data_IF_657675687511
#
_entry.id   IF_657675687511
#
_cell.length_a   1.000
_cell.length_b   1.000
_cell.length_c   1.000
_cell.angle_alpha   90.00
_cell.angle_beta   90.00
_cell.angle_gamma   90.00
#
_symmetry.space_group_name_H-M   'P 1'
#
loop_
_entity.id
_entity.type
_entity.pdbx_description
1 polymer ?
#
# COMPACT_ATOMS: atom_id res chain seq x y z
N UNK A 1 -48.29 -18.98 16.41
CA UNK A 1 -47.68 -18.45 16.35
C UNK A 1 -46.37 -19.38 16.71
N UNK A 2 -46.21 -20.42 16.07
CA UNK A 2 -45.04 -21.27 15.67
C UNK A 2 -44.04 -21.07 14.38
N UNK A 3 -43.00 -21.12 15.26
CA UNK A 3 -41.97 -20.35 13.61
C UNK A 3 -41.39 -19.56 13.22
N UNK A 4 -40.40 -18.75 14.27
CA UNK A 4 -39.26 -17.79 14.17
C UNK A 4 -38.19 -18.65 14.67
N UNK A 5 -38.29 -19.67 15.65
CA UNK A 5 -36.85 -20.45 16.51
C UNK A 5 -36.48 -21.11 15.28
N UNK A 6 -36.21 -21.58 14.04
CA UNK A 6 -36.09 -22.74 13.54
C UNK A 6 -35.04 -22.21 12.21
N UNK A 7 -34.86 -20.94 12.26
CA UNK A 7 -33.76 -20.87 11.25
C UNK A 7 -32.42 -20.45 11.35
N UNK A 8 -31.61 -20.51 12.78
CA UNK A 8 -30.77 -20.01 13.19
C UNK A 8 -29.47 -21.45 13.46
N UNK A 9 -30.07 -22.80 13.19
CA UNK A 9 -29.32 -23.84 13.47
C UNK A 9 -28.59 -24.88 11.85
N UNK A 10 -28.32 -24.23 11.16
CA UNK A 10 -27.75 -24.91 9.70
C UNK A 10 -26.88 -24.33 9.64
N UNK A 11 -25.45 -24.27 9.67
CA UNK A 11 -23.89 -24.68 9.12
C UNK A 11 -23.25 -24.38 10.35
N UNK A 12 -23.43 -25.87 11.17
CA UNK A 12 -22.58 -25.97 12.28
C UNK A 12 -21.56 -26.77 11.62
N UNK A 13 -20.33 -26.71 11.16
CA UNK A 13 -19.17 -27.37 10.55
C UNK A 13 -18.45 -27.14 11.84
N UNK A 14 -18.15 -27.72 12.74
CA UNK A 14 -17.01 -27.89 13.84
C UNK A 14 -15.99 -27.96 13.20
N UNK A 15 -15.45 -27.25 12.41
CA UNK A 15 -13.68 -27.06 12.22
C UNK A 15 -13.07 -27.48 14.10
N UNK A 16 -12.52 -29.12 13.86
CA UNK A 16 -12.05 -28.99 15.09
C UNK A 16 -10.29 -28.16 14.96
N UNK A 17 -10.61 -26.86 14.94
CA UNK A 17 -9.20 -26.41 14.83
C UNK A 17 -8.02 -26.88 15.58
N UNK A 18 -7.54 -27.89 14.99
CA UNK A 18 -5.93 -28.08 15.45
C UNK A 18 -5.28 -26.63 15.38
N UNK A 19 -5.23 -25.84 16.25
CA UNK A 19 -4.07 -24.90 16.89
C UNK A 19 -3.15 -25.06 16.08
N UNK A 20 -2.95 -25.23 14.77
CA UNK A 20 -1.18 -25.04 14.14
C UNK A 20 -1.02 -23.62 14.96
N UNK A 21 0.05 -24.19 15.53
CA UNK A 21 0.67 -22.58 16.28
C UNK A 21 0.74 -21.73 14.69
N UNK A 22 0.76 -20.41 15.06
CA UNK A 22 0.78 -19.54 14.68
C UNK A 22 2.43 -19.81 13.67
N UNK A 23 2.61 -19.79 12.31
CA UNK A 23 4.14 -19.59 12.28
C UNK A 23 4.35 -18.47 12.34
N UNK A 24 5.15 -17.98 13.47
CA UNK A 24 5.82 -16.60 13.90
C UNK A 24 6.61 -16.18 12.07
N UNK A 25 6.31 -14.83 11.73
CA UNK A 25 7.00 -14.35 10.34
C UNK A 25 7.59 -13.66 11.06
N UNK A 26 8.98 -13.57 10.24
CA UNK A 26 10.04 -12.14 10.15
C UNK A 26 9.72 -10.85 10.10
N UNK A 27 10.28 -10.24 10.86
CA UNK A 27 9.83 -8.36 10.93
C UNK A 27 11.17 -8.01 10.72
N UNK A 28 10.50 -6.91 10.35
CA UNK A 28 11.45 -5.06 10.47
C UNK A 28 10.51 -4.51 11.04
N UNK A 29 10.93 -3.82 12.10
CA UNK A 29 10.10 -2.93 12.99
C UNK A 29 10.82 -1.56 12.75
N UNK A 30 10.03 -1.09 12.27
CA UNK A 30 10.46 0.71 12.01
C UNK A 30 10.08 1.40 13.06
N UNK A 31 9.72 1.43 14.28
CA UNK A 31 9.26 2.09 15.64
C UNK A 31 8.40 2.44 15.17
N UNK A 32 8.09 3.94 15.73
CA UNK A 32 6.96 5.17 16.06
C UNK A 32 6.82 5.80 14.79
N UNK A 33 5.83 5.58 13.80
CA UNK A 33 4.79 5.88 12.56
C UNK A 33 5.17 7.85 13.26
N UNK A 34 5.49 8.22 12.23
CA UNK A 34 5.18 9.96 12.30
C UNK A 34 3.65 10.25 11.66
N UNK A 35 2.95 11.18 12.64
CA UNK A 35 1.41 11.19 12.72
C UNK A 35 0.98 11.95 11.41
N UNK A 36 2.19 12.50 10.71
CA UNK A 36 1.73 13.60 9.61
C UNK A 36 2.93 13.34 8.78
N UNK A 37 2.35 12.94 6.92
CA UNK A 37 3.54 13.58 6.26
C UNK A 37 3.56 14.63 6.27
N UNK A 38 5.41 14.68 5.61
CA UNK A 38 5.47 16.12 5.74
C UNK A 38 5.38 16.80 4.51
N UNK A 39 5.38 15.89 3.38
CA UNK A 39 4.98 16.47 2.11
C UNK A 39 4.27 15.64 1.48
N UNK A 40 3.81 15.89 0.46
CA UNK A 40 2.90 14.50 -0.66
C UNK A 40 3.73 14.60 -1.95
N UNK A 41 3.58 13.82 -2.51
CA UNK A 41 4.11 13.45 -3.94
C UNK A 41 3.16 14.58 -4.69
N UNK A 42 4.27 15.14 -5.90
CA UNK A 42 3.39 15.91 -6.70
C UNK A 42 3.96 15.85 -8.00
N UNK A 43 2.65 16.83 -8.84
CA UNK A 43 3.29 16.40 -10.78
C UNK A 43 3.23 18.51 -10.94
N UNK A 44 3.73 18.75 -11.88
CA UNK A 44 3.15 20.10 -12.33
C UNK A 44 2.81 19.33 -13.81
N UNK A 45 0.98 19.80 -13.97
CA UNK A 45 0.34 19.48 -15.16
C UNK A 45 -0.49 20.67 -15.95
N UNK A 46 -0.54 20.61 -17.39
CA UNK A 46 -1.43 21.05 -17.82
C UNK A 46 -2.33 20.54 -18.75
N UNK A 47 -3.97 21.03 -19.11
CA UNK A 47 -4.74 20.80 -20.23
C UNK A 47 -4.14 21.26 -21.53
N UNK A 48 -4.02 20.67 -22.87
CA UNK A 48 -3.73 21.36 -24.01
C UNK A 48 -5.04 20.89 -25.14
N UNK A 49 -5.33 21.83 -26.25
CA UNK A 49 -6.57 21.96 -26.62
C UNK A 49 -5.66 20.74 -27.62
N UNK A 50 -7.19 19.38 -27.91
CA UNK A 50 -6.59 18.56 -29.07
C UNK A 50 -6.70 18.86 -30.48
N UNK A 51 -7.62 19.80 -30.72
CA UNK A 51 -7.46 20.50 -32.26
C UNK A 51 -6.24 21.07 -32.43
N UNK A 52 -5.28 21.91 -31.36
CA UNK A 52 -4.54 22.69 -31.52
C UNK A 52 -3.43 22.19 -30.32
N UNK A 53 -2.61 21.08 -30.69
CA UNK A 53 -1.61 20.96 -30.15
C UNK A 53 -0.76 21.43 -29.72
N UNK A 54 0.09 21.67 -28.40
CA UNK A 54 0.58 22.68 -27.84
C UNK A 54 0.59 24.65 -27.40
N UNK A 55 -0.95 24.11 -27.84
CA UNK A 55 -1.89 25.55 -26.96
C UNK A 55 -2.31 24.93 -25.53
N UNK A 56 -1.82 25.35 -24.41
CA UNK A 56 -2.21 25.07 -22.84
C UNK A 56 -3.53 26.38 -22.96
N UNK A 57 -4.26 24.99 -22.59
CA UNK A 57 -5.92 25.65 -21.93
C UNK A 57 -5.58 25.87 -20.38
N UNK A 58 -4.78 25.70 -20.27
CA UNK A 58 -4.38 25.75 -18.45
C UNK A 58 -4.58 23.85 -17.43
N UNK A 59 -4.19 23.91 -16.37
CA UNK A 59 -3.63 25.38 -15.76
C UNK A 59 -2.50 25.54 -16.37
N UNK A 60 -1.66 26.63 -16.36
CA UNK A 60 -0.49 27.36 -16.81
C UNK A 60 0.40 28.31 -15.76
N UNK A 61 1.81 28.37 -15.93
CA UNK A 61 2.97 29.37 -15.44
C UNK A 61 2.81 28.94 -13.81
N UNK A 62 2.40 29.74 -12.63
CA UNK A 62 2.50 29.13 -11.51
C UNK A 62 1.49 28.24 -10.72
N UNK A 63 0.11 28.30 -11.38
CA UNK A 63 -0.50 27.75 -10.31
C UNK A 63 -1.13 26.17 -11.03
N UNK A 64 0.09 25.25 -11.82
CA UNK A 64 -0.17 24.45 -12.12
C UNK A 64 0.65 22.99 -11.56
N UNK A 65 0.52 23.14 -10.25
CA UNK A 65 0.77 21.95 -9.33
C UNK A 65 -0.19 21.18 -9.03
N UNK A 66 -0.35 19.60 -9.02
CA UNK A 66 -1.15 19.04 -8.32
C UNK A 66 -0.95 17.96 -7.63
N UNK A 67 -1.37 17.23 -6.49
CA UNK A 67 -1.20 16.00 -6.14
C UNK A 67 -1.33 15.70 -6.96
N UNK A 68 -0.11 14.25 -6.54
CA UNK A 68 0.10 12.85 -7.17
C UNK A 68 -0.68 12.09 -6.32
N UNK A 69 -1.83 11.55 -6.87
CA UNK A 69 -2.93 10.80 -5.50
C UNK A 69 -3.07 9.29 -6.01
N UNK A 70 -2.85 8.52 -5.22
CA UNK A 70 -3.14 7.12 -5.29
C UNK A 70 -4.81 6.65 -5.55
N UNK A 71 -5.17 7.51 -4.58
CA UNK A 71 -6.70 7.86 -3.59
C UNK A 71 -7.63 8.15 -4.48
N UNK A 72 -7.14 9.18 -5.64
CA UNK A 72 -7.92 9.58 -6.55
C UNK A 72 -8.19 8.58 -7.91
N UNK A 73 -9.13 8.47 -8.28
CA UNK A 73 -9.50 7.05 -9.42
C UNK A 73 -9.69 7.79 -11.03
N UNK A 74 -9.46 9.52 -10.88
CA UNK A 74 -9.51 10.43 -11.65
C UNK A 74 -8.76 11.51 -12.05
N UNK A 75 -8.93 12.55 -12.67
CA UNK A 75 -8.35 14.26 -12.78
C UNK A 75 -9.27 14.85 -12.27
N UNK A 76 -8.85 15.75 -11.25
CA UNK A 76 -9.88 16.83 -11.13
C UNK A 76 -9.01 18.09 -10.78
N UNK A 77 -9.89 19.38 -11.11
CA UNK A 77 -8.98 20.56 -11.62
C UNK A 77 -10.05 21.10 -10.05
N UNK A 78 -8.88 22.00 -9.56
CA UNK A 78 -9.87 23.21 -7.84
C UNK A 78 -9.96 24.46 -9.01
N UNK A 79 -10.61 25.38 -7.88
CA UNK A 79 -10.27 26.55 -7.86
C UNK A 79 -9.15 27.23 -8.93
N UNK A 80 -8.14 26.79 -8.47
CA UNK A 80 -6.70 27.67 -8.77
C UNK A 80 -6.08 27.06 -10.39
N UNK A 81 -6.98 25.39 -10.76
CA UNK A 81 -6.64 25.79 -11.91
C UNK A 81 -7.34 26.43 -13.23
N UNK A 82 -8.64 27.51 -12.43
CA UNK A 82 -9.49 28.38 -13.35
C UNK A 82 -8.80 29.98 -12.98
N UNK A 83 -7.57 30.01 -12.45
CA UNK A 83 -6.92 31.08 -12.21
C UNK A 83 -6.12 31.63 -13.83
N UNK A 84 -6.56 33.04 -14.12
CA UNK A 84 -6.04 33.81 -15.07
C UNK A 84 -5.18 35.02 -15.29
N UNK A 85 -3.65 34.80 -15.33
CA UNK A 85 -2.57 35.75 -15.15
C UNK A 85 -3.19 37.01 -15.56
N UNK A 86 -3.72 36.77 -16.68
CA UNK A 86 -4.20 38.31 -17.85
C UNK A 86 -4.96 38.93 -16.76
N UNK A 87 -6.12 38.38 -16.32
CA UNK A 87 -7.01 39.09 -15.46
C UNK A 87 -6.79 39.04 -14.12
N UNK A 88 -5.45 38.33 -13.40
CA UNK A 88 -5.80 38.32 -11.91
C UNK A 88 -6.61 37.75 -11.25
N UNK A 89 -7.17 37.23 -12.06
CA UNK A 89 -8.63 36.22 -11.31
C UNK A 89 -8.79 35.04 -11.81
N UNK A 90 -10.06 34.98 -11.06
CA UNK A 90 -10.75 33.21 -11.31
C UNK A 90 -11.63 33.36 -12.91
N UNK A 91 -11.09 32.66 -13.92
CA UNK A 91 -12.30 32.27 -15.21
C UNK A 91 -12.96 30.84 -15.18
N UNK A 92 -13.53 31.28 -14.36
CA UNK A 92 -14.55 30.13 -14.73
C UNK A 92 -15.41 29.39 -15.99
N UNK A 93 -15.12 30.33 -16.81
CA UNK A 93 -15.45 29.48 -18.21
C UNK A 93 -14.39 29.04 -18.67
N UNK A 94 -12.90 28.81 -18.02
CA UNK A 94 -11.71 28.69 -18.69
C UNK A 94 -11.62 27.17 -19.68
N UNK A 95 -12.40 26.02 -19.76
CA UNK A 95 -12.67 24.87 -20.25
C UNK A 95 -13.90 25.09 -20.56
N UNK A 96 -13.69 23.99 -21.86
CA UNK A 96 -14.85 23.86 -22.82
C UNK A 96 -15.69 22.59 -21.91
N UNK A 97 -16.97 22.56 -21.56
CA UNK A 97 -17.49 21.71 -21.02
C UNK A 97 -18.75 21.16 -22.25
N UNK A 98 -18.65 19.45 -21.24
CA UNK A 98 -19.89 18.33 -21.77
C UNK A 98 -21.29 18.88 -21.45
N UNK A 99 -22.33 18.98 -22.65
CA UNK A 99 -23.61 19.36 -22.32
C UNK A 99 -24.65 18.14 -22.63
N UNK A 100 -25.52 17.84 -21.71
CA UNK A 100 -26.18 17.01 -22.52
C UNK A 100 -27.09 17.54 -23.45
N UNK A 101 -28.27 16.39 -24.01
CA UNK A 101 -28.73 17.53 -25.20
C UNK A 101 -29.95 18.04 -24.58
N UNK A 102 -30.41 18.36 -23.62
CA UNK A 102 -30.92 19.82 -23.06
C UNK A 102 -30.37 20.78 -23.09
N UNK A 103 -29.28 20.88 -22.98
CA UNK A 103 -28.43 22.13 -22.78
C UNK A 103 -27.76 22.32 -21.21
N UNK A 104 -28.41 21.44 -20.28
CA UNK A 104 -27.27 21.01 -19.47
C UNK A 104 -26.33 20.41 -18.99
N UNK A 105 -25.31 21.32 -18.21
CA UNK A 105 -23.76 20.89 -18.37
C UNK A 105 -23.65 18.74 -17.62
N UNK A 106 -23.03 18.35 -17.95
CA UNK A 106 -22.94 17.36 -17.35
C UNK A 106 -22.18 17.71 -15.88
N UNK A 107 -22.03 16.60 -15.35
CA UNK A 107 -21.88 16.96 -13.76
C UNK A 107 -21.10 15.39 -12.91
N UNK A 108 -20.33 15.61 -12.33
CA UNK A 108 -20.26 13.96 -11.45
C UNK A 108 -19.97 14.55 -9.70
N UNK A 109 -20.79 13.78 -8.95
CA UNK A 109 -20.43 13.58 -7.39
C UNK A 109 -19.04 13.25 -7.07
N UNK A 110 -18.69 14.05 -6.18
CA UNK A 110 -17.19 13.72 -5.94
C UNK A 110 -17.30 13.34 -4.47
N UNK A 111 -17.22 11.98 -3.65
CA UNK A 111 -17.11 11.84 -2.30
C UNK A 111 -15.92 12.30 -1.75
N UNK A 112 -15.78 12.41 -0.65
CA UNK A 112 -14.32 12.72 -0.11
C UNK A 112 -14.64 12.75 1.38
N UNK A 113 -13.77 13.36 2.49
CA UNK A 113 -13.74 13.42 3.39
C UNK A 113 -14.60 13.77 4.58
N UNK A 114 -15.25 15.38 3.85
CA UNK A 114 -16.36 16.17 4.44
C UNK A 114 -17.84 15.80 3.95
N UNK A 115 -18.04 14.97 2.68
CA UNK A 115 -19.47 15.00 2.34
C UNK A 115 -19.01 14.73 0.62
N UNK A 116 -19.96 15.12 0.05
CA UNK A 116 -19.79 15.44 -1.55
C UNK A 116 -19.97 16.43 -1.79
N UNK A 117 -19.39 16.45 -3.80
CA UNK A 117 -19.30 18.39 -4.59
C UNK A 117 -19.64 17.70 -5.56
N UNK A 118 -20.21 17.93 -6.08
CA UNK A 118 -20.69 18.71 -7.93
C UNK A 118 -19.49 19.12 -8.26
N UNK A 119 -18.29 18.60 -9.61
CA UNK A 119 -17.88 19.25 -10.63
C UNK A 119 -18.22 18.56 -11.95
N UNK A 120 -18.24 20.10 -12.74
CA UNK A 120 -18.46 19.62 -14.47
C UNK A 120 -17.07 19.23 -15.04
N UNK A 121 -17.98 18.34 -16.06
CA UNK A 121 -17.10 17.80 -16.70
C UNK A 121 -16.71 18.65 -17.95
N UNK A 122 -15.55 18.41 -17.98
CA UNK A 122 -14.76 19.24 -19.15
C UNK A 122 -14.84 18.65 -20.50
N UNK A 123 -15.36 18.77 -22.19
CA UNK A 123 -14.69 18.22 -22.71
C UNK A 123 -13.17 17.47 -22.95
N UNK A 124 -13.19 16.58 -24.21
CA UNK A 124 -11.60 16.27 -23.97
C UNK A 124 -10.74 16.97 -24.02
N UNK A 125 -9.75 16.99 -23.29
CA UNK A 125 -8.39 17.45 -23.77
C UNK A 125 -6.83 16.66 -23.93
N UNK A 126 -6.05 17.07 -24.14
CA UNK A 126 -4.55 16.33 -23.72
C UNK A 126 -4.05 16.49 -22.40
N UNK A 127 -3.91 16.01 -21.64
CA UNK A 127 -3.20 15.99 -20.38
C UNK A 127 -1.56 15.40 -20.52
N UNK A 128 -0.85 16.84 -20.25
CA UNK A 128 0.50 16.74 -19.59
C UNK A 128 0.81 17.06 -18.38
N UNK A 129 1.51 16.22 -18.09
CA UNK A 129 2.47 16.08 -16.92
C UNK A 129 3.86 15.38 -16.56
N UNK A 130 4.63 15.97 -15.51
CA UNK A 130 5.82 15.72 -15.08
C UNK A 130 5.84 16.23 -13.88
N UNK A 131 6.97 15.58 -13.29
CA UNK A 131 7.55 15.73 -12.09
C UNK A 131 7.99 16.92 -11.73
N UNK A 132 7.77 17.62 -10.54
CA UNK A 132 8.09 19.38 -10.28
C UNK A 132 10.02 19.27 -10.39
N UNK A 133 10.55 18.66 -10.39
CA UNK A 133 12.06 18.32 -10.74
C UNK A 133 12.58 18.47 -11.73
N UNK A 134 11.65 18.09 -13.14
CA UNK A 134 11.29 17.62 -14.45
C UNK A 134 11.44 16.73 -14.90
N UNK A 135 12.07 15.75 -16.38
CA UNK A 135 11.90 14.62 -16.35
C UNK A 135 11.33 14.26 -18.14
N UNK A 136 10.75 13.36 -18.15
CA UNK A 136 10.06 13.06 -19.39
C UNK A 136 8.77 13.59 -19.21
N UNK A 137 8.47 14.33 -19.87
CA UNK A 137 6.87 14.67 -20.05
C UNK A 137 6.16 13.61 -20.58
N UNK A 138 5.13 13.31 -19.49
CA UNK A 138 4.13 12.09 -19.92
C UNK A 138 2.41 12.51 -20.80
N UNK A 139 2.16 12.04 -21.23
CA UNK A 139 0.35 12.93 -21.98
C UNK A 139 -0.73 11.73 -22.14
N UNK A 140 -1.41 11.92 -21.76
CA UNK A 140 -2.89 11.39 -21.68
C UNK A 140 -3.69 12.13 -22.69
N UNK A 141 -3.84 11.09 -24.06
CA UNK A 141 -4.61 12.03 -24.91
C UNK A 141 -6.38 11.93 -24.60
N UNK A 142 -6.99 13.07 -25.39
CA UNK A 142 -8.58 13.13 -25.02
C UNK A 142 -8.76 12.32 -23.70
N UNK A 143 -8.58 12.73 -23.06
CA UNK A 143 -8.79 12.56 -21.45
C UNK A 143 -10.21 13.91 -20.99
N UNK A 144 -11.33 13.01 -20.59
CA UNK A 144 -12.13 14.07 -19.99
C UNK A 144 -11.63 14.14 -18.46
N UNK A 145 -12.08 15.67 -17.95
CA UNK A 145 -11.30 15.68 -16.18
C UNK A 145 -12.54 16.58 -15.64
N UNK A 146 -12.99 16.31 -14.66
CA UNK A 146 -13.95 17.03 -13.36
C UNK A 146 -12.94 18.10 -12.75
N UNK A 147 -14.02 19.42 -12.87
CA UNK A 147 -13.29 20.47 -12.58
C UNK A 147 -14.16 21.35 -11.40
N UNK A 148 -13.91 22.40 -10.95
CA UNK A 148 -14.64 23.56 -9.48
C UNK A 148 -13.76 24.51 -9.98
N UNK A 149 -14.10 25.76 -10.36
CA UNK A 149 -14.02 27.07 -10.07
C UNK A 149 -14.09 27.13 -8.58
N UNK A 150 -14.61 26.99 -7.73
CA UNK A 150 -14.89 27.21 -6.42
C UNK A 150 -14.57 26.51 -5.42
N UNK A 151 -14.14 25.00 -5.66
CA UNK A 151 -13.77 24.66 -4.75
C UNK A 151 -12.09 24.36 -4.70
N UNK A 152 -11.99 24.22 -3.27
CA UNK A 152 -10.60 24.37 -2.95
C UNK A 152 -9.79 23.11 -1.99
N UNK A 153 -8.54 22.63 -2.93
CA UNK A 153 -7.80 21.66 -2.49
C UNK A 153 -6.37 21.77 -1.90
N UNK A 154 -6.47 22.42 -0.99
CA UNK A 154 -5.01 22.52 -0.18
C UNK A 154 -4.12 23.22 -1.23
N UNK A 155 -4.79 24.89 -1.96
CA UNK A 155 -3.49 25.35 -2.87
C UNK A 155 -3.18 24.74 -3.99
N UNK A 156 -3.43 23.28 -3.96
CA UNK A 156 -2.92 22.75 -5.19
C UNK A 156 -4.06 23.47 -6.31
N UNK A 157 -3.46 22.92 -7.88
CA UNK A 157 -4.64 23.14 -8.91
C UNK A 157 -5.48 22.45 -9.01
N UNK A 158 -4.97 21.15 -8.54
CA UNK A 158 -5.99 19.68 -8.39
C UNK A 158 -5.57 18.36 -7.90
N UNK A 159 -5.88 17.37 -8.40
CA UNK A 159 -5.65 16.43 -8.35
C UNK A 159 -5.22 15.47 -9.73
N UNK A 160 -4.26 15.03 -9.91
CA UNK A 160 -3.38 14.01 -10.64
C UNK A 160 -3.86 12.55 -10.56
N UNK A 161 -4.81 11.80 -10.56
CA UNK A 161 -5.03 10.31 -10.02
C UNK A 161 -4.49 9.14 -11.03
N UNK A 162 -5.09 8.20 -10.31
CA UNK A 162 -4.97 7.18 -10.87
C UNK A 162 -4.57 6.73 -12.48
N UNK A 163 -5.36 7.15 -13.25
CA UNK A 163 -4.90 7.44 -14.80
C UNK A 163 -4.03 7.91 -15.13
N UNK A 164 -3.26 8.87 -14.65
CA UNK A 164 -1.77 9.16 -14.77
C UNK A 164 -0.85 8.42 -14.42
N UNK A 165 -1.06 7.22 -13.75
CA UNK A 165 0.05 6.41 -13.13
C UNK A 165 0.11 4.50 -13.66
N UNK A 166 -1.69 4.66 -14.21
CA UNK A 166 -1.77 2.61 -14.75
C UNK A 166 -0.76 2.89 -16.06
N UNK A 167 -0.56 1.95 -16.19
CA UNK A 167 0.51 1.79 -17.70
C UNK A 167 1.93 1.69 -17.12
N UNK A 168 2.20 2.64 -15.62
CA UNK A 168 3.94 3.02 -15.66
C UNK A 168 4.16 2.32 -14.86
N UNK A 169 5.47 2.87 -14.02
CA UNK A 169 6.32 2.28 -13.01
C UNK A 169 6.68 3.68 -12.32
N UNK A 170 6.05 4.13 -11.51
CA UNK A 170 6.15 5.36 -10.52
C UNK A 170 7.12 5.16 -9.20
N UNK A 171 8.30 6.34 -8.94
CA UNK A 171 8.81 6.03 -8.26
C UNK A 171 9.25 7.68 -7.63
N UNK A 172 8.80 7.15 -6.20
CA UNK A 172 8.88 8.54 -5.22
C UNK A 172 10.11 7.99 -4.37
N UNK A 173 11.01 8.88 -4.78
CA UNK A 173 12.53 8.87 -3.91
C UNK A 173 12.15 9.69 -3.61
N UNK A 174 13.38 9.25 -1.83
CA UNK A 174 13.23 9.68 -0.82
C UNK A 174 14.52 10.48 -0.16
N UNK A 175 15.65 10.38 -1.13
CA UNK A 175 16.58 10.27 -1.52
C UNK A 175 16.96 12.06 -1.37
N UNK A 176 16.10 13.07 -1.76
CA UNK A 176 15.85 14.43 -2.03
C UNK A 176 16.10 15.36 -0.56
N UNK A 177 15.45 14.32 0.30
CA UNK A 177 14.48 15.14 1.09
C UNK A 177 14.82 15.34 2.45
N UNK A 178 16.53 14.84 2.05
CA UNK A 178 17.96 15.36 2.93
C UNK A 178 18.12 16.80 3.12
N UNK A 179 18.02 17.22 1.93
CA UNK A 179 17.69 18.79 0.96
C UNK A 179 16.32 19.42 1.26
N UNK A 180 15.73 20.17 1.55
CA UNK A 180 14.22 20.97 1.31
C UNK A 180 13.57 21.06 0.28
N UNK A 181 14.05 20.09 -0.81
CA UNK A 181 13.46 19.56 -1.58
C UNK A 181 11.89 18.79 -1.81
N UNK A 182 10.83 19.17 -2.72
CA UNK A 182 9.41 18.74 -2.39
C UNK A 182 9.47 17.39 -3.37
N UNK A 183 8.90 16.62 -2.66
CA UNK A 183 8.63 14.71 -3.07
C UNK A 183 7.95 14.99 -4.47
N UNK A 184 8.79 14.04 -5.32
CA UNK A 184 8.05 14.63 -6.84
C UNK A 184 7.86 12.92 -7.26
N UNK A 185 6.97 12.55 -7.92
CA UNK A 185 6.90 10.79 -8.63
C UNK A 185 7.85 11.48 -10.18
N UNK A 186 8.34 10.62 -10.55
CA UNK A 186 9.07 9.99 -11.89
C UNK A 186 8.30 9.16 -12.64
N UNK A 187 7.94 8.68 -14.18
CA UNK A 187 7.41 8.18 -14.20
C UNK A 187 8.12 7.55 -15.62
N UNK A 188 8.54 6.12 -15.20
CA UNK A 188 8.91 5.11 -16.55
C UNK A 188 8.24 3.80 -16.59
N UNK A 189 9.08 2.89 -17.85
CA UNK A 189 8.27 1.87 -18.49
C UNK A 189 9.03 0.38 -18.03
N UNK A 190 9.67 1.19 -17.01
CA UNK A 190 11.13 -0.20 -16.48
C UNK A 190 11.09 0.24 -14.94
N UNK A 191 10.97 -0.60 -13.82
CA UNK A 191 11.70 -0.85 -12.59
C UNK A 191 13.11 0.03 -12.83
N UNK A 192 13.44 0.51 -11.35
CA UNK A 192 14.74 0.53 -11.62
C UNK A 192 14.92 -0.69 -10.95
N UNK A 193 16.65 -0.88 -10.99
CA UNK A 193 17.35 -2.23 -10.33
C UNK A 193 16.78 -2.22 -9.10
N UNK A 194 16.91 -3.69 -8.26
CA UNK A 194 16.58 -4.25 -6.85
C UNK A 194 17.91 -3.75 -6.36
N UNK A 195 17.73 -3.48 -5.34
CA UNK A 195 18.41 -3.28 -4.03
C UNK A 195 18.97 -4.39 -3.28
N UNK A 196 19.65 -4.58 -2.40
CA UNK A 196 19.86 -5.96 -1.65
C UNK A 196 18.87 -5.40 -0.40
N UNK A 197 18.07 -4.60 -0.33
CA UNK A 197 16.98 -4.07 0.73
C UNK A 197 15.66 -3.56 0.16
N UNK A 198 15.48 -4.79 -0.88
CA UNK A 198 13.91 -4.23 -1.31
C UNK A 198 13.08 -5.52 -1.09
N UNK A 199 11.96 -4.81 -0.80
CA UNK A 199 10.59 -5.39 -0.12
C UNK A 199 9.29 -5.78 -1.18
N UNK A 200 8.45 -6.22 -1.52
CA UNK A 200 7.38 -6.00 -2.09
C UNK A 200 6.23 -6.34 -1.90
N UNK A 201 5.18 -5.86 -2.06
CA UNK A 201 3.44 -6.05 -2.15
C UNK A 201 2.98 -6.13 -2.82
N UNK A 202 1.91 -7.43 -3.37
CA UNK A 202 1.38 -7.79 -4.37
C UNK A 202 -0.14 -6.61 -4.21
N UNK A 203 -0.29 -5.74 -5.03
CA UNK A 203 -1.63 -5.01 -4.82
C UNK A 203 -2.64 -5.46 -5.67
N UNK A 204 -4.03 -5.53 -4.58
CA UNK A 204 -5.08 -5.23 -4.86
C UNK A 204 -5.83 -4.21 -5.68
N UNK A 205 -6.38 -4.86 -6.34
CA UNK A 205 -7.22 -3.83 -7.27
C UNK A 205 -8.95 -2.99 -6.93
N UNK A 206 -9.19 -2.08 -6.60
CA UNK A 206 -10.48 -1.36 -6.49
C UNK A 206 -10.96 -1.14 -7.43
N UNK A 207 -11.87 -2.07 -8.22
CA UNK A 207 -12.72 -1.58 -9.34
C UNK A 207 -13.16 0.03 -9.36
N UNK A 208 -12.84 0.61 -10.59
CA UNK A 208 -13.61 1.99 -10.40
C UNK A 208 -14.54 2.08 -11.24
N UNK A 209 -16.02 2.13 -10.69
CA UNK A 209 -17.39 1.67 -11.16
C UNK A 209 -17.36 3.76 -11.77
N UNK A 210 -18.53 3.93 -12.62
CA UNK A 210 -18.97 5.47 -12.65
C UNK A 210 -19.71 5.65 -11.80
N UNK A 211 -19.03 5.93 -10.07
CA UNK A 211 -19.36 6.69 -8.95
C UNK A 211 -19.20 8.06 -9.55
N UNK A 212 -20.51 8.73 -8.73
CA UNK A 212 -21.14 10.17 -8.76
C UNK A 212 -21.17 10.51 -10.56
N UNK A 213 -21.67 9.47 -11.22
CA UNK A 213 -22.26 9.52 -12.58
C UNK A 213 -23.75 9.81 -12.45
N UNK A 214 -24.26 10.94 -12.60
CA UNK A 214 -25.55 11.53 -12.11
C UNK A 214 -26.21 10.69 -13.43
N UNK A 215 -26.43 10.96 -14.32
CA UNK A 215 -27.34 10.45 -15.40
C UNK A 215 -26.24 8.85 -16.43
N UNK A 216 -27.27 8.26 -16.52
CA UNK A 216 -26.68 6.25 -16.81
C UNK A 216 -25.81 7.48 -18.69
N UNK A 217 -26.11 7.75 -19.50
CA UNK A 217 -26.25 8.32 -20.74
C UNK A 217 -24.61 9.42 -20.77
N UNK A 218 -24.34 10.30 -19.83
CA UNK A 218 -23.76 10.90 -19.72
C UNK A 218 -21.85 10.27 -20.16
N UNK A 219 -20.84 11.18 -20.63
CA UNK A 219 -19.95 10.92 -20.86
C UNK A 219 -19.06 10.25 -19.64
N UNK A 220 -18.22 9.73 -19.24
CA UNK A 220 -17.38 9.52 -18.68
C UNK A 220 -16.11 10.15 -18.48
N UNK A 221 -15.36 10.66 -16.76
CA UNK A 221 -14.37 11.15 -17.13
C UNK A 221 -13.67 10.31 -17.59
N UNK A 222 -12.38 10.60 -17.42
CA UNK A 222 -11.09 9.35 -17.43
C UNK A 222 -10.66 8.78 -15.75
N UNK A 223 -11.03 7.30 -15.75
CA UNK A 223 -10.89 6.80 -14.65
C UNK A 223 -10.34 5.68 -15.00
N UNK A 224 -9.58 5.06 -14.01
CA UNK A 224 -8.50 3.86 -13.44
C UNK A 224 -8.95 3.17 -11.95
N UNK A 225 -8.60 1.99 -12.28
CA UNK A 225 -8.64 1.11 -10.87
C UNK A 225 -7.52 1.63 -9.46
N UNK A 226 -8.13 2.13 -8.01
CA UNK A 226 -7.37 2.31 -6.92
C UNK A 226 -6.51 1.32 -6.41
N UNK A 227 -5.46 1.21 -5.78
CA UNK A 227 -4.69 0.19 -5.97
C UNK A 227 -4.89 -0.13 -4.36
N UNK A 228 -5.12 -1.11 -3.66
CA UNK A 228 -5.38 -1.86 -2.54
C UNK A 228 -4.16 -2.56 -2.15
N UNK A 229 -3.91 -2.06 -0.32
CA UNK A 229 -2.52 -2.83 0.25
C UNK A 229 -3.85 -4.13 0.73
N UNK A 230 -3.09 -5.56 0.49
CA UNK A 230 -4.04 -6.36 0.97
C UNK A 230 -3.62 -6.77 2.05
N UNK A 231 -4.96 -7.52 3.21
CA UNK A 231 -4.08 -8.08 4.76
C UNK A 231 -2.99 -7.07 5.11
N UNK A 232 -3.08 -5.99 5.37
CA UNK A 232 -2.80 -5.16 6.57
C UNK A 232 -3.52 -5.54 7.60
N UNK A 233 -2.74 -5.22 8.99
CA UNK A 233 -2.79 -6.32 10.08
C UNK A 233 -2.69 -5.19 10.95
N UNK A 234 -3.51 -4.21 11.71
CA UNK A 234 -3.88 -3.45 12.97
C UNK A 234 -3.88 -4.12 13.82
N UNK A 235 -3.22 -3.89 14.89
CA UNK A 235 -3.33 -4.17 16.69
C UNK A 235 -3.43 -3.38 17.45
N UNK A 236 -4.08 -3.80 18.53
CA UNK A 236 -3.98 -2.72 19.68
C UNK A 236 -4.65 -3.67 20.83
N UNK A 237 -3.30 -3.68 21.74
CA UNK A 237 -3.03 -4.90 22.81
C UNK A 237 -3.16 -6.32 22.72
N UNK A 238 -4.09 -7.12 22.94
CA UNK A 238 -3.79 -8.31 22.47
C UNK A 238 -4.70 -8.72 21.14
N UNK A 239 -5.35 -7.74 20.78
CA UNK A 239 -6.35 -8.07 19.55
C UNK A 239 -5.94 -7.53 17.88
N UNK A 240 -6.19 -7.89 17.01
CA UNK A 240 -5.54 -7.71 16.05
C UNK A 240 -6.83 -7.72 14.93
N UNK A 241 -7.49 -7.23 13.85
CA UNK A 241 -7.82 -7.07 12.61
C UNK A 241 -6.95 -6.72 11.47
N UNK A 242 -7.30 -7.43 10.31
CA UNK A 242 -6.79 -7.74 9.16
C UNK A 242 -7.62 -7.43 8.37
N UNK A 243 -7.58 -6.77 6.89
CA UNK A 243 -8.06 -6.18 5.68
C UNK A 243 -7.42 -5.85 4.56
N UNK A 244 -7.87 -4.71 3.82
CA UNK A 244 -7.27 -4.05 2.86
C UNK A 244 -7.54 -2.81 2.79
N UNK A 245 -6.17 -2.18 2.90
CA UNK A 245 -6.21 -0.41 2.68
C UNK A 245 -6.29 -0.32 1.90
N UNK A 246 -6.64 0.94 1.36
CA UNK A 246 -6.68 1.87 0.08
C UNK A 246 -5.35 2.80 0.32
N UNK A 247 -4.63 2.51 -0.97
CA UNK A 247 -3.01 3.46 -0.97
C UNK A 247 -3.28 4.59 -1.21
N UNK A 248 -3.09 5.64 -0.16
CA UNK A 248 -3.22 6.69 -0.88
C UNK A 248 -2.25 7.60 -0.45
N UNK A 249 -1.51 8.54 -1.64
CA UNK A 249 -0.46 9.14 -1.55
C UNK A 249 -1.10 10.71 -1.27
N UNK A 250 -2.51 11.11 -1.55
CA UNK A 250 -3.37 12.20 -1.09
C UNK A 250 -3.34 12.47 0.39
N UNK A 251 -3.79 11.25 0.90
CA UNK A 251 -4.14 11.19 2.55
C UNK A 251 -2.37 11.51 3.14
N UNK A 252 -2.35 12.82 4.03
CA UNK A 252 -1.33 13.28 4.97
C UNK A 252 -1.07 11.60 5.57
N UNK A 253 -2.19 11.72 6.38
CA UNK A 253 -2.22 10.70 7.64
C UNK A 253 -2.50 8.98 7.24
N UNK A 254 -2.12 7.86 8.04
CA UNK A 254 -2.61 6.88 7.71
C UNK A 254 -3.96 6.71 8.52
N UNK A 255 -5.54 6.04 8.12
CA UNK A 255 -6.95 6.46 8.51
C UNK A 255 -6.85 5.05 8.82
N UNK A 256 -8.08 4.37 9.57
CA UNK A 256 -8.74 3.24 10.21
C UNK A 256 -10.16 3.90 9.66
N UNK A 257 -10.64 2.99 9.89
CA UNK A 257 -12.40 2.79 9.30
C UNK A 257 -13.08 2.65 10.80
N UNK A 258 -14.21 3.36 11.64
CA UNK A 258 -14.68 2.51 12.74
C UNK A 258 -14.85 1.05 12.59
N UNK A 259 -15.25 0.44 12.01
CA UNK A 259 -15.20 -1.14 11.83
C UNK A 259 -14.00 -1.53 12.10
N UNK A 260 -13.07 -1.40 11.63
CA UNK A 260 -11.74 -1.79 11.79
C UNK A 260 -10.74 -1.49 13.17
N UNK A 261 -11.55 -0.19 14.13
CA UNK A 261 -11.35 0.60 16.00
C UNK A 261 -11.92 -0.11 16.48
N UNK A 262 -13.15 -0.46 16.30
CA UNK A 262 -14.47 -1.49 16.87
C UNK A 262 -13.86 -3.04 17.19
N UNK A 263 -13.42 -3.76 15.90
CA UNK A 263 -12.98 -5.09 16.08
C UNK A 263 -11.99 -5.23 16.57
N UNK A 264 -10.77 -4.32 16.86
CA UNK A 264 -9.67 -4.34 17.79
C UNK A 264 -9.95 -3.75 19.59
N UNK A 265 -11.05 -3.53 19.78
CA UNK A 265 -11.52 -3.19 20.67
C UNK A 265 -11.58 -1.43 21.30
N UNK A 266 -11.49 -0.60 20.45
CA UNK A 266 -11.32 0.68 20.67
C UNK A 266 -12.96 1.49 20.18
N UNK A 267 -13.30 1.99 21.11
CA UNK A 267 -14.60 2.40 20.79
C UNK A 267 -14.25 4.06 20.31
N UNK A 268 -14.33 4.73 18.77
CA UNK A 268 -13.79 5.87 18.32
C UNK A 268 -14.42 7.04 19.10
N UNK A 269 -15.93 6.71 19.73
CA UNK A 269 -16.47 7.54 20.45
C UNK A 269 -16.13 8.08 21.96
N UNK A 270 -15.85 7.25 23.17
CA UNK A 270 -15.21 7.29 24.10
C UNK A 270 -13.35 7.47 24.50
N UNK A 271 -12.93 6.85 23.15
CA UNK A 271 -11.38 6.27 23.03
C UNK A 271 -10.57 7.73 22.22
N UNK A 272 -11.29 8.20 21.70
CA UNK A 272 -10.65 8.81 20.91
C UNK A 272 -9.61 9.91 22.12
N UNK A 273 -8.31 10.32 21.24
CA UNK A 273 -7.12 11.22 22.30
C UNK A 273 -6.80 12.48 21.59
N UNK A 274 -7.97 12.95 20.67
CA UNK A 274 -7.30 13.72 19.72
C UNK A 274 -8.23 14.02 19.23
N UNK A 275 -8.38 14.81 18.29
CA UNK A 275 -9.59 15.36 17.05
C UNK A 275 -8.60 15.64 15.97
N UNK A 276 -8.78 15.80 14.76
CA UNK A 276 -7.86 16.08 13.56
C UNK A 276 -8.74 16.89 12.75
N UNK A 277 -8.55 18.25 12.21
CA UNK A 277 -9.35 18.73 11.40
C UNK A 277 -8.88 18.22 9.92
N UNK A 278 -9.15 17.83 9.19
CA UNK A 278 -8.95 17.36 7.70
C UNK A 278 -9.81 18.26 6.46
N UNK A 279 -9.55 18.80 5.80
CA UNK A 279 -9.78 19.48 4.39
C UNK A 279 -9.97 18.07 3.37
N UNK A 280 -11.09 18.30 2.43
CA UNK A 280 -10.79 18.20 1.16
C UNK A 280 -12.29 17.81 1.03
N UNK A 281 -12.49 16.41 -0.43
CA UNK A 281 -13.67 16.97 -1.51
C UNK A 281 -15.00 17.51 -0.20
N UNK A 282 -15.71 17.83 -0.39
CA UNK A 282 -17.31 17.98 0.56
C UNK A 282 -16.42 19.34 2.23
N UNK A 283 -15.38 19.79 1.91
CA UNK A 283 -15.07 20.93 2.83
C UNK A 283 -14.04 20.50 4.45
N UNK A 284 -14.45 20.88 5.89
CA UNK A 284 -13.29 20.39 6.01
C UNK A 284 -14.17 19.02 7.13
N UNK A 285 -13.88 18.30 7.30
CA UNK A 285 -14.37 17.07 8.85
C UNK A 285 -13.71 17.45 9.93
N UNK A 286 -13.73 16.85 11.24
CA UNK A 286 -12.96 16.93 12.08
C UNK A 286 -13.07 15.44 12.72
N UNK A 287 -11.97 14.68 12.35
CA UNK A 287 -11.89 13.07 12.74
C UNK A 287 -11.33 12.77 14.09
N UNK A 288 -11.84 11.90 14.43
CA UNK A 288 -11.94 11.53 16.17
C UNK A 288 -10.14 10.42 15.89
N UNK A 289 -9.21 11.10 16.63
CA UNK A 289 -7.64 10.20 15.84
C UNK A 289 -7.72 9.20 17.78
N UNK A 290 -7.84 7.79 17.36
CA UNK A 290 -7.03 6.85 18.67
C UNK A 290 -5.67 6.69 18.20
N UNK A 291 -5.61 5.71 19.48
CA UNK A 291 -4.05 5.16 19.25
C UNK A 291 -4.19 4.02 19.44
N UNK A 292 -3.59 2.99 18.02
CA UNK A 292 -3.02 1.84 18.11
C UNK A 292 -1.88 1.41 18.20
N UNK A 293 -1.37 0.21 18.34
CA UNK A 293 -0.23 -0.61 18.72
C UNK A 293 0.46 -0.44 17.70
N UNK A 294 0.12 -1.44 16.51
CA UNK A 294 0.65 -1.76 15.25
C UNK A 294 -0.05 -1.69 14.23
N UNK A 295 0.62 -1.38 12.78
CA UNK A 295 0.23 -1.25 11.16
C UNK A 295 1.24 -2.34 11.07
N UNK A 296 1.01 -3.60 10.90
CA UNK A 296 1.99 -4.50 9.73
C UNK A 296 1.44 -4.73 8.16
N UNK A 297 2.41 -4.46 7.62
CA UNK A 297 2.66 -5.02 6.14
C UNK A 297 3.12 -6.09 5.55
N UNK A 298 2.48 -6.86 5.28
CA UNK A 298 3.16 -8.07 5.04
C UNK A 298 3.50 -8.04 3.37
N UNK A 299 4.75 -9.00 3.35
CA UNK A 299 5.21 -8.75 2.12
C UNK A 299 5.57 -10.54 1.41
N UNK A 300 5.48 -10.03 0.03
CA UNK A 300 6.13 -11.22 -0.99
C UNK A 300 7.24 -12.07 -0.07
N UNK A 301 8.26 -11.72 0.34
CA UNK A 301 9.57 -12.18 0.97
C UNK A 301 9.47 -12.99 2.28
N UNK A 302 8.04 -12.32 2.60
CA UNK A 302 7.62 -13.32 3.76
C UNK A 302 8.34 -12.52 5.43
N UNK A 303 8.68 -11.50 4.81
CA UNK A 303 9.00 -10.30 6.23
C UNK A 303 7.75 -9.87 6.28
N UNK A 304 7.97 -9.48 7.53
CA UNK A 304 6.44 -8.35 7.64
C UNK A 304 6.95 -6.82 7.91
N UNK A 305 6.21 -5.74 7.38
CA UNK A 305 6.71 -4.64 7.85
C UNK A 305 6.03 -4.16 8.67
N UNK A 306 6.77 -3.80 10.04
CA UNK A 306 6.30 -3.31 11.16
C UNK A 306 5.98 -2.00 11.63
N UNK A 307 5.29 -1.13 11.28
CA UNK A 307 4.40 0.45 12.78
C UNK A 307 4.65 0.20 13.55
N UNK A 308 4.80 1.07 14.49
CA UNK A 308 4.39 1.07 15.95
C UNK A 308 4.33 1.83 16.58
N UNK A 309 3.12 2.31 17.71
CA UNK A 309 2.98 3.70 18.27
C UNK A 309 2.28 4.47 17.40
N UNK A 310 0.90 4.12 16.69
CA UNK A 310 0.29 5.20 15.95
C UNK A 310 -0.61 5.68 16.27
N UNK A 311 -0.82 7.04 15.83
CA UNK A 311 -2.33 8.01 16.59
C UNK A 311 -2.93 8.30 15.04
N UNK A 312 -3.97 7.03 14.65
CA UNK A 312 -4.80 7.23 13.40
C UNK A 312 -5.71 7.90 13.80
N UNK A 313 -6.33 8.48 12.93
CA UNK A 313 -7.43 9.42 12.29
C UNK A 313 -8.67 8.16 11.93
N UNK A 314 -9.80 7.96 12.84
CA UNK A 314 -10.95 7.46 12.31
C UNK A 314 -11.83 7.85 11.47
N UNK A 315 -12.15 7.37 9.91
CA UNK A 315 -12.89 7.85 8.85
C UNK A 315 -13.81 6.73 8.50
N UNK A 316 -14.89 6.86 8.21
CA UNK A 316 -16.11 5.87 7.20
C UNK A 316 -16.32 6.96 6.00
N UNK A 317 -15.77 6.47 4.87
CA UNK A 317 -15.92 7.06 3.37
C UNK A 317 -17.03 6.18 2.82
N UNK A 318 -18.09 7.00 2.21
CA UNK A 318 -19.68 6.37 1.55
C UNK A 318 -18.94 5.42 0.55
N UNK A 319 -19.37 4.15 0.60
CA UNK A 319 -19.18 3.39 -0.71
C UNK A 319 -17.74 2.97 -0.90
N UNK A 320 -16.76 3.25 0.30
CA UNK A 320 -15.40 2.41 0.36
C UNK A 320 -15.45 1.25 1.29
N UNK A 321 -15.21 -0.01 0.98
CA UNK A 321 -15.81 -1.20 1.69
C UNK A 321 -13.87 -1.48 1.84
N UNK A 322 -13.11 -0.73 2.60
CA UNK A 322 -11.40 -1.22 2.53
C UNK A 322 -11.58 -0.95 4.73
N UNK A 323 -10.65 -1.72 5.19
CA UNK A 323 -9.84 -1.51 6.68
C UNK A 323 -9.62 -0.04 6.99
N UNK A 324 -9.00 0.49 6.29
CA UNK A 324 -7.87 1.93 6.53
C UNK A 324 -8.39 2.56 4.85
N UNK A 325 -7.16 3.48 5.46
CA UNK A 325 -6.19 4.18 4.26
C UNK A 325 -4.77 4.26 4.63
N UNK A 326 -3.67 3.57 3.91
CA UNK A 326 -2.40 3.87 3.65
C UNK A 326 -2.10 5.23 3.58
N UNK A 327 -2.05 6.27 4.49
CA UNK A 327 -1.21 7.62 3.95
C UNK A 327 -0.20 7.95 3.74
N UNK A 328 0.18 8.75 3.18
CA UNK A 328 1.79 8.61 2.58
C UNK A 328 2.57 8.88 3.86
N UNK A 329 2.43 9.30 5.27
CA UNK A 329 3.19 9.41 6.43
C UNK A 329 3.81 7.61 6.49
N UNK A 330 3.17 6.99 6.38
CA UNK A 330 3.65 5.35 6.29
C UNK A 330 4.96 5.74 5.56
N UNK A 331 4.93 5.71 4.47
CA UNK A 331 6.43 6.09 3.52
C UNK A 331 7.46 7.31 4.04
N UNK A 332 7.28 7.95 4.56
CA UNK A 332 7.98 9.24 5.41
C UNK A 332 7.88 9.00 6.39
N UNK A 333 7.61 7.84 7.21
CA UNK A 333 8.43 8.01 8.83
C UNK A 333 9.57 7.87 9.08
N UNK A 334 10.07 8.60 10.14
CA UNK A 334 11.59 8.62 10.58
C UNK A 334 12.29 9.83 10.03
N UNK A 335 11.11 10.73 9.04
CA UNK A 335 11.63 11.74 7.78
C UNK A 335 12.23 12.88 8.56
N UNK A 336 11.11 13.35 9.52
CA UNK A 336 11.10 14.39 10.19
C UNK A 336 12.54 14.27 11.31
N UNK A 337 13.31 13.13 11.75
CA UNK A 337 14.43 12.76 12.33
C UNK A 337 15.25 13.14 11.37
N UNK A 338 15.50 12.76 10.23
CA UNK A 338 16.28 12.95 8.86
C UNK A 338 16.85 14.18 8.73
N UNK A 339 15.74 15.35 8.86
CA UNK A 339 16.33 16.29 8.36
C UNK A 339 17.47 16.95 8.39
N UNK A 340 18.28 17.84 7.74
CA UNK A 340 19.41 18.21 7.34
C UNK A 340 20.55 17.14 7.95
N UNK A 341 20.08 16.11 7.22
CA UNK A 341 21.01 14.85 7.69
C UNK A 341 21.83 14.84 6.43
N UNK A 342 22.35 13.31 5.96
CA UNK A 342 22.44 13.06 4.50
C UNK A 342 21.51 11.27 4.86
N UNK A 343 21.02 11.08 6.03
CA UNK A 343 20.16 9.78 6.16
C UNK A 343 18.77 10.44 5.49
N UNK A 344 18.15 9.24 5.02
CA UNK A 344 16.45 9.14 4.89
C UNK A 344 15.79 8.69 5.61
N UNK A 345 14.17 8.69 5.50
CA UNK A 345 13.42 7.83 6.32
C UNK A 345 13.80 6.31 6.37
N UNK A 346 12.96 5.83 7.04
CA UNK A 346 12.93 4.06 6.96
C UNK A 346 13.06 4.09 5.50
N UNK A 347 12.55 4.27 4.38
CA UNK A 347 12.30 4.03 3.05
C UNK A 347 13.20 5.05 1.98
N UNK A 348 14.77 4.52 0.95
CA UNK A 348 15.17 5.36 0.21
C UNK A 348 13.50 5.49 -0.91
N UNK A 349 13.09 4.54 -1.74
CA UNK A 349 12.09 4.46 -2.53
C UNK A 349 10.97 4.31 -2.55
N UNK A 350 9.74 4.85 -2.46
CA UNK A 350 8.62 3.79 -2.82
C UNK A 350 8.38 3.36 -4.47
N UNK A 351 8.32 2.55 -5.06
CA UNK A 351 8.07 2.44 -6.35
C UNK A 351 6.98 1.87 -6.55
N UNK A 352 6.18 1.98 -6.99
CA UNK A 352 4.80 1.09 -7.58
C UNK A 352 4.68 0.88 -9.20
N UNK A 353 4.81 -0.71 -9.47
CA UNK A 353 4.81 -0.95 -11.09
C UNK A 353 3.43 -1.24 -11.09
N UNK A 354 2.95 -0.27 -12.11
CA UNK A 354 1.17 -0.24 -12.37
C UNK A 354 1.73 -1.03 -14.23
N UNK A 355 2.15 -1.06 -14.77
CA UNK A 355 2.48 -1.60 -16.20
C UNK A 355 2.16 -3.04 -16.58
N UNK A 356 1.97 -3.71 -15.61
CA UNK A 356 0.85 -5.05 -15.59
C UNK A 356 -0.13 -5.45 -15.08
N UNK A 357 -1.17 -4.89 -16.33
CA UNK A 357 -2.69 -5.11 -16.17
C UNK A 357 -3.23 -6.10 -15.16
N UNK A 358 -2.56 -7.03 -14.82
CA UNK A 358 -3.21 -8.53 -14.04
C UNK A 358 -2.83 -8.21 -12.70
N UNK A 359 -1.44 -7.60 -12.62
CA UNK A 359 -0.88 -7.72 -10.98
C UNK A 359 -0.25 -6.49 -10.68
N UNK A 360 -0.77 -5.42 -10.13
CA UNK A 360 0.11 -4.19 -9.35
C UNK A 360 1.46 -4.65 -8.80
N UNK A 361 2.54 -3.82 -8.41
CA UNK A 361 3.32 -4.79 -7.55
C UNK A 361 3.66 -3.14 -6.89
N UNK A 362 4.19 -2.74 -5.36
CA UNK A 362 4.52 -2.33 -4.11
C UNK A 362 6.38 -2.16 -3.95
N UNK A 363 7.31 -1.71 -4.12
CA UNK A 363 8.31 -1.92 -4.11
C UNK A 363 8.90 -0.89 -3.13
N UNK A 364 9.27 -1.60 -2.32
CA UNK A 364 9.99 -0.45 -0.55
C UNK A 364 11.63 -1.00 -0.99
N UNK A 365 12.29 0.19 -0.67
CA UNK A 365 13.60 0.42 -0.68
C UNK A 365 13.71 0.79 0.52
N UNK A 366 14.37 -0.17 1.66
CA UNK A 366 14.19 0.22 3.26
C UNK A 366 15.88 0.87 3.09
N UNK A 367 15.40 2.11 3.90
CA UNK A 367 17.22 2.14 4.08
C UNK A 367 17.70 1.34 5.05
N UNK A 368 19.20 0.86 4.55
CA UNK A 368 20.27 -0.16 5.45
C UNK A 368 20.55 -0.44 6.62
N UNK A 369 20.01 1.07 7.27
CA UNK A 369 20.36 1.35 8.65
C UNK A 369 18.96 1.15 9.43
N UNK A 370 17.95 0.63 8.85
CA UNK A 370 16.37 0.60 9.13
C UNK A 370 16.23 -0.89 8.57
N UNK A 371 16.88 -1.74 7.45
CA UNK A 371 16.77 -2.75 7.02
C UNK A 371 17.05 -4.16 8.53
N UNK A 372 16.74 -4.11 9.57
CA UNK A 372 16.98 -4.86 10.74
C UNK A 372 15.83 -6.27 10.68
N UNK A 373 16.02 -7.19 9.93
CA UNK A 373 14.95 -8.42 10.04
C UNK A 373 15.28 -9.36 11.19
N UNK A 374 13.97 -9.50 12.05
CA UNK A 374 14.01 -9.72 13.11
C UNK A 374 13.17 -10.96 13.16
N UNK A 375 13.69 -11.95 13.18
CA UNK A 375 13.14 -13.19 13.57
C UNK A 375 12.35 -13.47 14.20
N UNK A 376 10.99 -13.93 14.46
CA UNK A 376 10.41 -14.26 15.82
C UNK A 376 11.00 -15.01 16.41
N UNK A 377 11.16 -15.18 17.97
CA UNK A 377 11.41 -16.58 18.99
C UNK A 377 10.86 -17.42 18.60
N UNK A 378 11.33 -18.56 18.38
CA UNK A 378 10.80 -20.23 18.07
C UNK A 378 11.16 -20.64 19.41
N UNK A 379 9.72 -21.00 20.08
CA UNK A 379 9.75 -21.58 21.58
C UNK A 379 10.59 -22.38 21.02
N UNK A 380 12.16 -22.55 21.63
CA UNK A 380 13.06 -23.38 21.79
C UNK A 380 14.44 -23.39 20.90
N UNK A 381 13.84 -22.40 20.44
CA UNK A 381 15.53 -21.77 19.66
C UNK A 381 16.59 -20.86 20.47
N UNK A 382 16.89 -21.39 21.16
CA UNK A 382 18.46 -20.80 22.32
C UNK A 382 19.50 -20.37 21.30
N UNK A 383 19.56 -20.50 20.45
CA UNK A 383 20.64 -19.67 19.54
C UNK A 383 20.06 -18.43 18.49
N UNK A 384 19.04 -18.43 18.19
CA UNK A 384 18.31 -17.74 17.29
C UNK A 384 18.73 -17.41 16.25
N UNK A 385 18.85 -19.04 15.58
CA UNK A 385 19.70 -19.05 14.08
C UNK A 385 17.92 -19.15 13.23
N UNK A 386 16.72 -18.97 14.03
CA UNK A 386 15.75 -19.44 13.39
C UNK A 386 15.04 -21.11 12.97
N UNK A 387 15.67 -21.61 13.56
CA UNK A 387 15.78 -22.80 13.68
C UNK A 387 15.50 -23.65 15.49
N UNK A 388 14.73 -24.83 15.21
CA UNK A 388 14.80 -25.29 16.81
C UNK A 388 15.36 -26.74 16.49
N UNK A 389 16.64 -27.01 16.61
CA UNK A 389 17.35 -28.14 16.08
C UNK A 389 18.35 -28.84 17.49
N UNK A 390 19.27 -29.37 17.02
CA UNK A 390 20.06 -30.29 18.21
C UNK A 390 20.80 -29.19 18.89
N UNK A 391 21.52 -28.50 18.18
CA UNK A 391 22.16 -27.02 18.73
C UNK A 391 21.18 -26.26 19.70
N UNK A 392 20.08 -26.10 19.86
CA UNK A 392 19.32 -25.67 20.76
C UNK A 392 19.19 -26.58 21.92
N UNK A 393 18.97 -27.80 21.76
CA UNK A 393 18.70 -28.61 22.71
C UNK A 393 20.37 -29.35 23.53
N UNK A 394 21.63 -29.06 23.09
CA UNK A 394 23.08 -29.20 23.29
C UNK A 394 22.95 -27.35 23.84
N UNK A 395 22.87 -26.51 23.83
CA UNK A 395 22.63 -25.36 24.85
C UNK A 395 21.66 -25.54 26.42
N UNK A 396 20.57 -25.89 25.95
CA UNK A 396 20.15 -26.19 26.74
C UNK A 396 20.60 -27.35 27.47
N UNK A 397 21.10 -28.05 27.34
CA UNK A 397 21.47 -29.25 27.80
C UNK A 397 22.86 -28.84 29.00
N UNK A 398 23.61 -27.92 28.06
CA UNK A 398 24.68 -27.40 29.03
C UNK A 398 24.54 -26.37 30.19
N UNK A 399 23.11 -25.94 30.49
CA UNK A 399 22.44 -25.04 31.00
C UNK A 399 21.67 -25.75 32.06
N UNK A 400 21.48 -27.07 31.91
CA UNK A 400 20.19 -27.89 32.68
C UNK A 400 21.06 -27.69 34.09
N UNK A 401 19.08 -27.51 35.03
CA UNK A 401 19.51 -27.16 36.19
C UNK A 401 20.39 -25.82 36.53
N UNK A 402 20.78 -24.68 36.19
CA UNK A 402 21.12 -23.31 36.37
C UNK A 402 19.22 -22.75 36.90
N UNK A 403 19.71 -22.02 37.45
CA UNK A 403 18.49 -21.44 38.48
C UNK A 403 19.00 -20.10 39.06
N UNK A 404 17.72 -19.10 39.10
CA UNK A 404 18.12 -17.71 39.41
C UNK A 404 18.83 -17.15 38.63
N UNK A 405 18.39 -16.07 37.15
CA UNK A 405 19.24 -15.76 36.41
C UNK A 405 19.26 -16.70 35.32
N UNK A 406 18.87 -17.75 35.27
CA UNK A 406 18.28 -17.98 33.44
C UNK A 406 17.85 -17.53 32.27
N UNK A 407 18.41 -17.02 31.12
CA UNK A 407 18.00 -16.15 30.19
C UNK A 407 17.47 -17.18 28.67
N UNK A 408 16.55 -16.88 28.30
CA UNK A 408 16.13 -17.28 26.50
C UNK A 408 17.56 -17.90 25.87
N UNK A 409 18.67 -17.15 25.42
CA UNK A 409 19.89 -17.85 25.50
C UNK A 409 20.77 -19.22 25.59
N UNK A 410 20.52 -19.26 27.11
CA UNK A 410 20.33 -20.06 28.19
C UNK A 410 19.50 -21.55 28.13
N UNK A 411 18.43 -21.38 27.24
CA UNK A 411 17.42 -22.66 27.22
C UNK A 411 15.95 -22.43 28.31
N UNK A 412 16.22 -21.16 29.22
CA UNK A 412 14.63 -20.93 29.53
C UNK A 412 13.86 -20.23 28.64
N UNK A 413 13.07 -21.02 28.37
CA UNK A 413 11.61 -20.73 27.32
C UNK A 413 10.71 -20.56 28.42
N UNK A 414 10.52 -21.47 29.25
CA UNK A 414 9.22 -20.61 30.31
C UNK A 414 9.33 -18.98 30.72
N UNK A 415 10.62 -18.67 30.65
CA UNK A 415 10.89 -17.60 31.82
C UNK A 415 10.73 -17.42 33.30
N UNK A 416 10.45 -18.92 33.59
CA UNK A 416 10.82 -19.22 35.32
C UNK A 416 12.19 -18.79 36.31
N UNK A 417 13.18 -17.93 35.38
CA UNK A 417 14.18 -18.28 35.79
C UNK A 417 15.20 -19.54 36.42
N UNK A 418 14.46 -21.06 35.49
CA UNK A 418 15.32 -21.71 35.97
C UNK A 418 15.35 -22.56 34.77
N UNK A 419 16.32 -23.37 34.06
CA UNK A 419 16.28 -24.36 32.74
C UNK A 419 16.00 -25.57 33.15
N UNK A 420 14.96 -26.12 33.26
CA UNK A 420 14.59 -27.68 33.91
C UNK A 420 13.88 -28.59 32.57
N UNK A 421 13.12 -29.46 32.94
CA UNK A 421 12.20 -30.29 32.09
C UNK A 421 10.81 -29.38 31.36
N UNK A 422 10.59 -28.13 31.54
CA UNK A 422 10.07 -27.62 31.24
C UNK A 422 10.24 -26.80 30.13
N UNK A 423 11.20 -26.53 30.19
CA UNK A 423 11.98 -25.73 28.67
C UNK A 423 12.16 -27.42 27.68
N UNK A 424 13.11 -28.50 28.19
CA UNK A 424 13.05 -29.50 27.48
C UNK A 424 11.87 -29.86 26.73
N UNK A 425 10.82 -29.76 27.54
CA UNK A 425 9.29 -30.23 26.72
C UNK A 425 9.18 -29.42 25.88
N UNK A 426 9.15 -27.78 26.01
CA UNK A 426 9.20 -26.70 25.39
C UNK A 426 9.80 -27.29 23.83
N UNK A 427 11.00 -27.01 23.92
CA UNK A 427 12.18 -26.74 22.91
C UNK A 427 11.70 -28.58 22.13
N UNK A 428 11.21 -29.55 22.94
CA UNK A 428 10.83 -30.97 22.11
C UNK A 428 9.64 -31.15 21.31
N UNK A 429 8.51 -29.71 21.90
CA UNK A 429 7.19 -29.50 21.30
C UNK A 429 7.55 -29.21 19.77
N UNK A 430 8.63 -27.87 20.07
CA UNK A 430 9.19 -26.98 18.52
C UNK A 430 9.92 -27.88 17.88
N UNK A 431 10.93 -28.84 18.24
CA UNK A 431 11.37 -29.05 17.24
C UNK A 431 11.60 -29.74 15.98
N UNK A 432 12.65 -29.32 14.83
CA UNK A 432 11.83 -29.07 13.84
C UNK A 432 11.74 -27.99 13.30
N UNK A 433 10.67 -27.15 13.76
CA UNK A 433 10.12 -25.74 13.59
C UNK A 433 11.72 -24.77 12.84
N UNK A 434 11.15 -24.02 12.00
CA UNK A 434 12.04 -23.24 11.22
C UNK A 434 11.72 -21.99 10.87
N UNK A 435 11.99 -20.39 10.94
CA UNK A 435 11.39 -19.28 10.52
C UNK A 435 12.06 -19.09 8.74
N UNK A 436 12.79 -20.38 8.31
CA UNK A 436 13.39 -19.91 6.91
C UNK A 436 12.52 -20.93 6.01
N UNK A 437 12.08 -19.85 5.11
CA UNK A 437 11.07 -20.31 3.83
C UNK A 437 12.41 -21.45 3.41
N UNK A 438 11.19 -22.92 3.25
CA UNK A 438 11.49 -23.81 2.28
C UNK A 438 12.52 -23.56 0.64
N UNK A 439 13.42 -23.42 0.63
CA UNK A 439 13.66 -23.16 -0.34
C UNK A 439 12.85 -23.83 -1.49
N UNK A 440 12.31 -23.60 -1.87
CA UNK A 440 11.93 -24.48 -3.65
C UNK A 440 13.12 -24.19 -4.32
N UNK A 441 13.57 -25.14 -4.30
CA UNK A 441 14.16 -25.95 -5.39
C UNK A 441 13.72 -25.38 -6.90
N UNK A 442 13.93 -24.44 -7.62
CA UNK A 442 13.28 -24.56 -9.04
C UNK A 442 13.64 -25.46 -9.62
N UNK A 443 12.73 -26.50 -9.60
CA UNK A 443 12.82 -27.51 -10.61
C UNK A 443 12.84 -26.87 -12.09
N UNK A 444 13.99 -26.55 -12.21
CA UNK A 444 14.44 -26.49 -14.19
C UNK A 444 14.31 -27.56 -14.81
N UNK A 445 12.86 -27.24 -15.70
CA UNK A 445 13.37 -28.25 -16.74
C UNK A 445 14.31 -28.53 -17.25
N UNK A 446 14.64 -29.91 -16.85
CA UNK A 446 16.01 -30.48 -17.75
C UNK A 446 15.74 -29.99 -19.33
N UNK A 447 16.59 -29.83 -19.87
CA UNK A 447 16.97 -30.04 -21.33
C UNK A 447 16.52 -31.20 -21.88
N UNK A 448 15.20 -31.38 -22.36
CA UNK A 448 14.78 -32.45 -23.72
C UNK A 448 15.93 -33.11 -24.26
N UNK A 449 17.10 -33.35 -24.30
CA UNK A 449 18.26 -34.27 -25.23
C UNK A 449 18.46 -35.40 -25.16
N UNK A 450 18.30 -36.39 -25.74
CA UNK A 450 18.60 -37.86 -26.00
C UNK A 450 18.36 -38.60 -24.51
N UNK A 451 17.57 -39.93 -25.48
CA UNK A 451 17.83 -40.80 -26.51
C UNK A 451 16.93 -42.16 -25.99
N UNK A 452 16.36 -42.85 -26.93
CA UNK A 452 16.21 -44.16 -27.02
C UNK A 452 15.05 -45.01 -27.20
N UNK A 453 14.38 -45.04 -28.61
CA UNK A 453 13.75 -45.71 -28.85
C UNK A 453 14.69 -47.51 -29.31
N UNK A 454 14.41 -48.50 -28.49
CA UNK A 454 15.25 -49.70 -28.29
C UNK A 454 13.65 -50.58 -28.55
N UNK A 455 13.61 -51.12 -29.62
CA UNK A 455 12.55 -52.30 -30.38
C UNK A 455 13.67 -53.36 -30.29
N UNK A 456 13.84 -54.70 -30.04
CA UNK A 456 14.40 -55.50 -29.69
C UNK A 456 13.66 -56.49 -31.17
N UNK A 457 14.63 -56.64 -32.29
CA UNK A 457 14.68 -58.24 -32.91
C UNK A 457 15.87 -58.45 -33.44
N UNK A 458 15.62 -60.17 -32.60
CA UNK A 458 16.98 -60.86 -32.06
C UNK A 458 17.05 -61.68 -33.70
N UNK A 459 18.50 -61.81 -34.59
CA UNK A 459 19.10 -63.10 -34.65
C UNK A 459 18.13 -63.34 -36.32
N UNK A 460 19.29 -64.14 -37.10
CA UNK A 460 20.71 -64.41 -37.11
C UNK A 460 21.61 -64.35 -38.42
N UNK A 461 23.04 -64.63 -38.03
CA UNK A 461 23.88 -64.94 -38.84
C UNK A 461 23.78 -65.17 -40.40
N UNK A 462 24.44 -64.78 -41.37
CA UNK A 462 24.86 -66.06 -42.71
C UNK A 462 26.38 -65.22 -42.91
N UNK A 463 26.97 -66.16 -43.16
CA UNK A 463 28.45 -65.05 -43.67
C UNK A 463 28.70 -64.87 -45.36
N UNK A 464 29.77 -63.87 -46.09
CA UNK A 464 29.74 -63.71 -47.04
C UNK A 464 30.14 -64.85 -47.50
N UNK A 465 29.99 -65.16 -48.97
CA UNK A 465 31.09 -65.87 -49.69
C UNK A 465 30.62 -65.15 -51.31
N UNK A 466 31.87 -64.68 -51.64
CA UNK A 466 32.83 -64.43 -53.27
C UNK A 466 31.56 -63.85 -53.88
#
# INVERSE_FOLDING_TARGET
MGNVWKRLLASGVLFTLSSAAAVAVPSIDFGVMDGLALDQPRVLFSLEDPANPGVIVGPDEFFNTAALDTGADSVLLSSFAYFDFDTLGSDPNRYELEHRTDGSVVQYEQVGVAGSELFDLTIPYNLAYVGPQGGATVQLDAVRVTGSPTSELSDLAGIVGMPAMVGRVVTWDLTPMSSFDLISGTFTQTRPAETGHSYHINLDRLATEASGQIEPDDPLPVLADLPLVPNVITGYNSEASSGAYLLDTGATTTLITSETALSIGIDPETDAIDFLPVGGIGGEATLPVVHIDTITLPTAEGVNMVFHDIDAAVLDVEGLEVAGILGFNAFTTGYLAALGSSDTGVFHNVIVDFTNPDQWVMRLDVNPDDDIVNDPAITGDANQDGSVDIADLTRLSQNYGLQNYAEWLGGDFNHDGTVDIADLVLLSQHYGESTLAPTFALNTPEPTTALLVLTLAALPHRPRRR
#
